data_IF_894092569242
#
_entry.id   IF_894092569242
#
_cell.length_a   1.000
_cell.length_b   1.000
_cell.length_c   1.000
_cell.angle_alpha   90.00
_cell.angle_beta   90.00
_cell.angle_gamma   90.00
#
_symmetry.space_group_name_H-M   'P 1'
#
loop_
_entity.id
_entity.type
_entity.pdbx_description
1 polymer ?
#
# COMPACT_ATOMS: atom_id res chain seq x y z
N UNK A 1 14.06 25.20 38.28
CA UNK A 1 14.94 25.29 39.17
C UNK A 1 14.79 24.05 39.73
N UNK A 2 15.95 22.98 39.17
CA UNK A 2 16.02 21.63 40.14
C UNK A 2 14.87 20.26 39.64
N UNK A 3 15.35 19.06 39.27
CA UNK A 3 16.51 18.49 39.01
C UNK A 3 16.41 17.25 38.01
N UNK A 4 17.38 17.34 37.64
CA UNK A 4 17.92 15.84 37.16
C UNK A 4 18.26 14.61 37.33
N UNK A 5 18.11 13.32 36.51
CA UNK A 5 18.51 12.05 36.52
C UNK A 5 18.63 11.21 35.98
N UNK A 6 20.13 10.75 34.99
CA UNK A 6 20.51 10.27 34.09
C UNK A 6 21.41 9.16 34.94
N UNK A 7 20.98 7.53 34.43
CA UNK A 7 21.60 6.39 34.15
C UNK A 7 21.12 5.21 33.80
N UNK A 8 21.27 4.46 33.01
CA UNK A 8 22.18 3.45 32.07
C UNK A 8 22.70 2.29 33.29
N UNK A 9 22.24 1.11 32.56
CA UNK A 9 23.19 -0.11 32.47
C UNK A 9 22.58 -0.99 31.44
N UNK A 10 24.07 -1.14 30.63
CA UNK A 10 24.28 -2.25 29.87
C UNK A 10 25.07 -3.39 30.46
N UNK A 11 24.66 -4.60 30.44
CA UNK A 11 25.57 -5.93 31.11
C UNK A 11 25.40 -6.83 30.00
N UNK A 12 26.07 -7.63 29.05
CA UNK A 12 26.36 -8.90 28.46
C UNK A 12 26.67 -9.33 29.08
N UNK A 13 26.18 -11.05 29.12
CA UNK A 13 27.45 -11.69 28.74
C UNK A 13 26.44 -13.93 29.44
N UNK A 14 27.44 -14.65 28.45
CA UNK A 14 27.41 -15.84 28.20
C UNK A 14 26.75 -17.37 28.90
N UNK A 15 26.85 -18.14 28.87
CA UNK A 15 27.11 -19.18 28.27
C UNK A 15 27.00 -20.71 28.00
N UNK A 16 27.22 -21.64 27.34
CA UNK A 16 26.48 -22.60 27.28
C UNK A 16 26.83 -23.84 27.77
N UNK A 17 26.13 -24.98 28.07
CA UNK A 17 26.94 -26.75 28.48
C UNK A 17 25.84 -27.67 27.69
N UNK A 18 26.25 -28.73 27.79
CA UNK A 18 27.27 -29.78 26.75
C UNK A 18 26.86 -31.04 26.96
N UNK A 19 27.65 -32.10 26.59
CA UNK A 19 27.64 -33.11 26.57
C UNK A 19 26.71 -33.87 25.58
N UNK A 20 27.02 -34.46 24.36
CA UNK A 20 26.95 -36.07 23.81
C UNK A 20 27.90 -37.06 24.93
N UNK A 21 28.16 -38.42 24.85
CA UNK A 21 28.11 -38.99 23.83
C UNK A 21 27.28 -40.94 23.85
N UNK A 22 27.27 -41.52 22.91
CA UNK A 22 27.97 -43.39 22.94
C UNK A 22 27.59 -43.40 21.31
N UNK A 23 29.05 -44.29 21.23
CA UNK A 23 29.19 -44.32 19.62
C UNK A 23 28.19 -45.73 19.30
N UNK A 24 28.32 -46.50 17.73
CA UNK A 24 28.52 -47.86 17.14
C UNK A 24 28.61 -49.10 17.63
N UNK A 25 29.19 -49.80 16.98
CA UNK A 25 28.98 -50.42 15.30
C UNK A 25 28.27 -51.76 14.90
N UNK A 26 28.09 -51.97 13.49
CA UNK A 26 28.67 -52.80 12.90
C UNK A 26 28.64 -53.24 11.16
N UNK A 27 29.48 -53.85 10.45
CA UNK A 27 29.76 -53.71 9.20
C UNK A 27 29.07 -54.71 8.47
N UNK A 28 29.09 -54.87 7.11
CA UNK A 28 29.58 -55.43 6.04
C UNK A 28 28.76 -55.39 4.67
N UNK A 29 29.54 -54.56 3.90
CA UNK A 29 30.89 -55.81 2.82
C UNK A 29 30.06 -56.71 1.84
N UNK A 30 29.83 -56.57 0.07
CA UNK A 30 30.51 -57.14 -1.01
C UNK A 30 30.04 -56.58 -2.08
N UNK A 31 30.33 -56.23 -2.67
CA UNK A 31 30.84 -56.15 -3.79
C UNK A 31 30.48 -57.16 -5.24
N UNK A 32 30.76 -56.46 -6.40
CA UNK A 32 31.09 -56.94 -7.55
C UNK A 32 29.77 -57.34 -8.16
N UNK A 33 29.83 -57.59 -10.17
CA UNK A 33 30.39 -56.85 -10.67
C UNK A 33 29.69 -57.53 -12.03
N UNK A 34 29.69 -57.00 -12.65
CA UNK A 34 29.24 -57.27 -14.72
C UNK A 34 28.53 -58.24 -15.10
N UNK A 35 27.74 -58.71 -15.81
CA UNK A 35 28.14 -58.93 -17.60
C UNK A 35 26.70 -58.50 -18.23
N UNK A 36 27.36 -58.43 -19.81
CA UNK A 36 26.39 -58.14 -20.63
C UNK A 36 25.96 -59.22 -21.60
N UNK A 37 24.87 -59.50 -22.09
CA UNK A 37 24.69 -60.17 -23.15
C UNK A 37 23.15 -60.05 -23.49
N UNK A 38 22.74 -58.99 -24.59
CA UNK A 38 21.63 -59.57 -25.52
C UNK A 38 22.16 -60.40 -26.77
N UNK A 39 20.79 -60.69 -27.49
CA UNK A 39 19.75 -60.50 -27.93
C UNK A 39 18.53 -61.74 -27.89
N UNK A 40 17.20 -61.98 -27.89
CA UNK A 40 16.69 -61.89 -29.32
C UNK A 40 15.41 -61.56 -29.18
N UNK A 41 14.28 -61.13 -30.10
CA UNK A 41 12.64 -61.30 -30.47
C UNK A 41 12.13 -62.71 -30.14
N UNK A 42 10.85 -62.46 -29.43
CA UNK A 42 9.65 -62.36 -30.49
C UNK A 42 8.10 -62.39 -29.53
N UNK A 43 7.81 -61.61 -30.88
CA UNK A 43 6.22 -60.83 -31.10
C UNK A 43 5.16 -62.09 -29.76
N UNK A 44 4.23 -61.34 -29.32
CA UNK A 44 3.00 -61.74 -28.99
C UNK A 44 2.35 -60.14 -28.36
N UNK A 45 1.56 -59.28 -29.67
CA UNK A 45 0.28 -58.77 -29.11
C UNK A 45 -0.58 -58.83 -28.05
N UNK A 46 -0.73 -58.10 -26.67
CA UNK A 46 -2.08 -58.07 -25.97
C UNK A 46 -2.77 -56.94 -25.91
N UNK A 47 -3.58 -55.94 -26.15
CA UNK A 47 -3.88 -55.19 -26.34
C UNK A 47 -4.75 -55.36 -24.84
N UNK A 48 -4.47 -54.30 -23.74
CA UNK A 48 -5.16 -54.08 -22.60
C UNK A 48 -5.49 -52.30 -22.69
N UNK A 49 -7.03 -52.25 -23.03
CA UNK A 49 -6.99 -50.86 -22.83
C UNK A 49 -7.27 -50.95 -21.39
N UNK A 50 -6.36 -49.19 -20.67
CA UNK A 50 -6.15 -48.74 -20.03
C UNK A 50 -7.79 -47.96 -19.85
N UNK A 51 -8.51 -47.99 -19.07
CA UNK A 51 -9.70 -46.73 -18.67
C UNK A 51 -8.83 -45.71 -17.58
N UNK A 52 -7.87 -45.14 -18.25
CA UNK A 52 -7.34 -44.23 -17.29
C UNK A 52 -8.72 -43.11 -16.53
N UNK A 53 -8.40 -43.31 -15.34
CA UNK A 53 -9.05 -42.12 -14.74
C UNK A 53 -9.94 -40.72 -14.80
N UNK A 54 -10.53 -40.43 -15.45
CA UNK A 54 -11.16 -39.01 -15.28
C UNK A 54 -11.34 -38.49 -14.25
N UNK A 55 -9.98 -37.95 -13.63
CA UNK A 55 -10.03 -37.72 -12.11
C UNK A 55 -9.22 -36.60 -12.33
N UNK A 56 -8.29 -36.28 -13.51
CA UNK A 56 -7.70 -34.70 -13.27
C UNK A 56 -8.12 -33.58 -13.48
N UNK A 57 -9.76 -33.08 -13.97
CA UNK A 57 -10.37 -32.27 -13.98
C UNK A 57 -10.90 -31.20 -13.12
N UNK A 58 -10.96 -32.16 -11.64
CA UNK A 58 -11.54 -31.16 -10.85
C UNK A 58 -10.37 -30.75 -10.25
N UNK A 59 -8.81 -31.42 -10.20
CA UNK A 59 -8.27 -30.78 -9.26
C UNK A 59 -7.11 -29.79 -10.24
N UNK A 60 -7.35 -29.83 -11.42
CA UNK A 60 -6.96 -28.55 -12.46
C UNK A 60 -8.21 -27.03 -12.29
N UNK A 61 -9.49 -27.75 -11.97
CA UNK A 61 -10.59 -26.77 -11.93
C UNK A 61 -10.61 -25.59 -10.80
N UNK A 62 -9.76 -26.69 -9.53
CA UNK A 62 -9.84 -26.21 -8.05
C UNK A 62 -8.58 -26.03 -8.09
N UNK A 63 -7.84 -26.21 -8.86
CA UNK A 63 -6.48 -25.12 -8.80
C UNK A 63 -6.38 -23.82 -9.66
N UNK A 64 -7.78 -24.09 -10.76
CA UNK A 64 -7.91 -23.01 -11.20
C UNK A 64 -9.03 -22.24 -10.93
N UNK A 65 -9.34 -22.60 -9.51
CA UNK A 65 -10.33 -21.18 -8.77
C UNK A 65 -9.15 -20.03 -8.64
N UNK A 66 -9.11 -19.19 -9.35
CA UNK A 66 -8.40 -18.23 -9.65
C UNK A 66 -7.59 -17.52 -8.40
N UNK A 67 -6.69 -17.98 -7.99
CA UNK A 67 -5.71 -17.41 -6.98
C UNK A 67 -6.41 -15.60 -7.18
N UNK A 68 -6.99 -15.34 -6.07
CA UNK A 68 -7.77 -13.90 -6.19
C UNK A 68 -6.34 -12.63 -6.08
N UNK A 69 -6.69 -11.49 -6.98
CA UNK A 69 -5.53 -11.03 -7.98
C UNK A 69 -6.46 -9.50 -7.97
N UNK A 70 -5.41 -8.77 -8.21
CA UNK A 70 -5.84 -7.53 -7.68
C UNK A 70 -5.28 -6.51 -8.78
N UNK A 71 -5.64 -5.82 -10.07
CA UNK A 71 -4.76 -5.08 -10.81
C UNK A 71 -5.67 -3.57 -10.86
N UNK A 72 -4.90 -2.84 -10.60
CA UNK A 72 -5.14 -1.59 -10.57
C UNK A 72 -6.04 -0.87 -11.98
N UNK A 73 -6.79 -0.23 -11.62
CA UNK A 73 -7.45 0.01 -12.47
C UNK A 73 -6.89 1.53 -13.29
N UNK A 74 -7.39 1.99 -14.36
CA UNK A 74 -6.73 3.20 -14.91
C UNK A 74 -7.09 4.25 -13.95
N UNK A 75 -8.04 4.54 -13.85
CA UNK A 75 -8.33 6.22 -13.18
C UNK A 75 -7.73 5.83 -11.48
N UNK A 76 -7.23 4.73 -10.79
CA UNK A 76 -6.37 4.42 -9.90
C UNK A 76 -5.42 4.95 -10.05
N UNK A 77 -4.63 4.75 -11.40
CA UNK A 77 -3.44 4.54 -11.51
C UNK A 77 -3.36 6.35 -12.09
N UNK A 78 -4.16 6.70 -12.83
CA UNK A 78 -4.15 8.02 -12.99
C UNK A 78 -4.38 9.08 -11.92
N UNK A 79 -4.53 8.95 -11.29
CA UNK A 79 -5.41 9.85 -9.62
C UNK A 79 -4.59 9.25 -8.90
N UNK A 80 -3.50 8.21 -8.72
CA UNK A 80 -2.09 8.37 -7.91
C UNK A 80 -0.61 9.20 -8.95
N UNK A 81 -0.83 9.32 -9.79
CA UNK A 81 -0.10 9.99 -10.64
C UNK A 81 0.15 11.55 -10.64
N UNK A 82 -1.53 11.95 -10.77
CA UNK A 82 -2.09 13.51 -9.90
C UNK A 82 -1.38 14.05 -8.62
N UNK A 83 -2.01 13.03 -7.98
CA UNK A 83 -2.64 13.62 -6.74
C UNK A 83 -1.08 13.47 -5.55
N UNK A 84 -0.48 11.94 -5.79
CA UNK A 84 1.41 11.70 -5.28
C UNK A 84 1.92 13.07 -5.16
N UNK A 85 2.65 13.71 -6.55
CA UNK A 85 3.22 14.93 -6.62
C UNK A 85 2.48 15.76 -6.42
N UNK A 86 1.56 16.52 -6.00
CA UNK A 86 0.36 17.57 -5.19
C UNK A 86 0.83 17.40 -3.82
N UNK A 87 0.26 16.06 -3.26
CA UNK A 87 0.25 16.00 -1.75
C UNK A 87 1.71 16.13 -1.37
N UNK A 88 2.86 15.27 -2.06
CA UNK A 88 4.18 15.69 -1.79
C UNK A 88 4.83 17.27 -1.49
N UNK A 89 4.29 17.74 -2.37
CA UNK A 89 4.46 19.53 -3.02
C UNK A 89 3.60 20.37 -1.52
N UNK A 90 2.54 19.80 -1.20
CA UNK A 90 1.95 20.20 -0.59
C UNK A 90 2.42 20.14 1.08
N UNK A 91 2.57 18.84 1.45
CA UNK A 91 3.17 18.13 2.45
C UNK A 91 4.64 18.40 3.15
N UNK A 92 5.35 19.12 2.24
CA UNK A 92 6.85 20.07 2.24
C UNK A 92 6.41 20.99 2.68
N UNK A 93 5.58 22.06 1.69
CA UNK A 93 5.06 22.91 2.46
C UNK A 93 4.52 23.61 3.57
N UNK A 94 3.57 22.97 4.27
CA UNK A 94 2.89 22.73 5.54
C UNK A 94 3.98 22.45 6.45
N UNK A 95 4.48 21.44 6.48
CA UNK A 95 5.78 21.11 7.37
C UNK A 95 7.45 22.19 7.19
N UNK A 96 7.22 22.49 6.75
CA UNK A 96 8.62 23.23 5.85
C UNK A 96 8.16 24.74 6.79
N UNK A 97 7.05 25.08 6.84
CA UNK A 97 6.43 26.69 7.44
C UNK A 97 7.35 27.10 8.99
N UNK A 98 7.79 28.40 8.61
CA UNK A 98 7.24 29.24 7.76
C UNK A 98 8.48 29.36 6.62
N UNK A 99 9.57 28.74 6.53
CA UNK A 99 10.72 28.57 5.45
C UNK A 99 9.94 28.52 3.64
N UNK A 100 8.60 27.78 3.79
CA UNK A 100 8.40 27.87 2.41
C UNK A 100 7.05 28.85 2.12
N UNK A 101 7.06 29.78 2.94
CA UNK A 101 6.21 30.87 3.48
C UNK A 101 6.42 31.76 2.36
N UNK A 102 5.35 33.15 2.42
CA UNK A 102 6.11 34.20 1.82
C UNK A 102 7.10 34.73 2.84
N UNK A 103 8.49 35.24 2.25
CA UNK A 103 9.32 35.95 2.69
C UNK A 103 10.49 34.90 3.45
N UNK A 104 10.47 33.34 3.40
CA UNK A 104 10.95 32.58 3.79
C UNK A 104 11.92 32.23 2.38
N UNK A 105 12.95 31.20 2.89
CA UNK A 105 14.05 31.57 1.56
C UNK A 105 13.16 29.90 0.90
N UNK A 106 12.88 29.04 1.54
CA UNK A 106 12.48 28.11 0.68
C UNK A 106 11.34 28.42 -0.53
N UNK A 107 10.81 29.82 -0.22
CA UNK A 107 9.29 29.58 -0.73
C UNK A 107 9.43 29.71 -2.00
N UNK A 108 10.86 30.57 -2.96
CA UNK A 108 11.07 30.45 -4.25
C UNK A 108 12.07 29.39 -4.52
N UNK A 109 11.83 28.62 -5.42
CA UNK A 109 10.89 29.27 -6.90
C UNK A 109 9.48 28.20 -6.69
N UNK A 110 9.34 27.11 -5.75
CA UNK A 110 8.51 25.74 -5.91
C UNK A 110 7.46 26.19 -5.10
N UNK A 111 7.34 26.84 -3.76
CA UNK A 111 5.88 27.29 -3.47
C UNK A 111 5.56 29.07 -3.37
N UNK A 112 5.92 29.78 -5.06
CA UNK A 112 5.32 30.84 -4.95
C UNK A 112 3.90 30.73 -5.21
N UNK A 113 2.94 29.59 -5.96
CA UNK A 113 1.89 29.74 -5.99
C UNK A 113 0.68 29.67 -4.74
N UNK A 114 1.60 29.23 -3.22
CA UNK A 114 0.95 29.05 -1.79
C UNK A 114 0.83 30.36 -1.16
N UNK A 115 1.83 31.72 -1.71
CA UNK A 115 1.28 33.46 -1.51
C UNK A 115 -0.22 33.21 -1.60
N UNK A 116 -0.92 33.00 -3.28
CA UNK A 116 -2.26 33.20 -3.77
C UNK A 116 -2.83 32.55 -2.52
N UNK A 117 -2.63 30.75 -2.84
CA UNK A 117 -3.35 29.87 -1.84
C UNK A 117 -3.51 30.74 -0.14
N UNK A 118 -2.77 30.80 0.40
CA UNK A 118 -2.75 31.40 1.84
C UNK A 118 -3.52 32.84 1.70
N UNK A 119 -4.06 33.40 0.49
CA UNK A 119 -4.76 34.66 0.58
C UNK A 119 -6.38 34.19 0.55
N UNK A 120 -6.51 32.92 -0.06
CA UNK A 120 -7.47 32.12 -0.55
C UNK A 120 -8.18 31.51 0.56
N UNK A 121 -7.25 30.81 1.29
CA UNK A 121 -7.22 29.59 2.41
C UNK A 121 -6.36 30.18 3.58
N UNK A 122 -6.87 30.72 4.38
CA UNK A 122 -6.09 31.30 5.85
C UNK A 122 -5.59 30.31 6.45
N UNK A 123 -5.81 29.54 6.36
CA UNK A 123 -5.55 27.81 6.65
C UNK A 123 -4.04 27.47 6.29
N UNK A 124 -4.01 28.23 5.35
CA UNK A 124 -2.42 28.00 4.71
C UNK A 124 -1.52 28.98 4.70
N UNK A 125 -2.00 30.19 5.32
CA UNK A 125 -1.39 31.62 5.43
C UNK A 125 -0.74 32.07 6.78
N UNK A 126 -0.35 33.19 6.83
CA UNK A 126 0.54 33.65 8.27
C UNK A 126 -0.63 33.83 8.92
N UNK A 127 -2.08 33.74 8.56
CA UNK A 127 -3.32 34.03 10.08
C UNK A 127 -3.08 32.33 11.04
N UNK A 128 -2.91 31.47 10.20
CA UNK A 128 -3.35 30.21 11.10
C UNK A 128 -1.76 30.05 11.87
N UNK A 129 -0.52 30.26 11.23
CA UNK A 129 0.81 30.61 11.58
C UNK A 129 0.94 31.55 13.28
N UNK A 130 0.43 32.72 13.05
CA UNK A 130 0.36 33.59 14.03
C UNK A 130 -0.38 33.41 15.01
N UNK A 131 -1.31 32.63 14.74
CA UNK A 131 -2.66 32.11 15.63
C UNK A 131 -2.03 30.78 16.50
N UNK A 132 -1.32 30.03 16.08
CA UNK A 132 -0.74 28.93 16.89
C UNK A 132 -1.40 27.65 16.46
N UNK A 133 -2.39 27.49 15.40
CA UNK A 133 -3.23 26.84 15.03
C UNK A 133 -2.45 25.52 14.30
N UNK A 134 -2.71 24.16 15.05
CA UNK A 134 -1.88 23.14 14.74
C UNK A 134 -2.97 22.24 13.73
N UNK A 135 -4.07 22.55 13.28
CA UNK A 135 -4.88 22.00 12.54
C UNK A 135 -3.68 21.67 11.17
N UNK A 136 -3.38 22.66 10.22
CA UNK A 136 -2.89 22.44 9.10
C UNK A 136 -1.80 21.51 8.79
N UNK A 137 -1.08 21.63 10.10
CA UNK A 137 0.38 21.15 10.16
C UNK A 137 0.08 19.00 10.71
N UNK A 138 -1.34 19.39 11.14
CA UNK A 138 -1.39 17.98 11.49
C UNK A 138 -2.09 17.12 10.18
N UNK A 139 -2.50 18.08 9.21
CA UNK A 139 -3.15 17.49 8.25
C UNK A 139 -2.21 17.14 7.22
N UNK A 140 -0.96 18.16 7.37
CA UNK A 140 0.31 17.97 6.22
C UNK A 140 0.94 16.67 7.02
N UNK A 141 1.26 16.50 8.42
CA UNK A 141 1.43 15.23 8.77
C UNK A 141 0.90 13.65 8.63
N UNK A 142 -0.19 13.69 8.51
CA UNK A 142 -1.40 12.76 7.74
C UNK A 142 -1.07 12.52 6.44
N UNK A 143 -1.03 13.99 5.45
CA UNK A 143 -0.20 13.74 4.02
C UNK A 143 0.69 13.13 4.00
N UNK A 144 1.64 12.81 4.79
CA UNK A 144 2.74 12.33 5.01
C UNK A 144 3.11 10.56 4.97
N UNK A 145 1.70 10.46 5.94
CA UNK A 145 1.34 9.14 6.37
C UNK A 145 0.89 8.28 4.70
N UNK A 146 0.23 9.31 4.50
CA UNK A 146 -0.63 8.49 3.29
C UNK A 146 0.18 8.61 1.83
N UNK A 147 0.96 9.85 2.15
CA UNK A 147 1.88 9.50 1.01
C UNK A 147 2.87 8.19 1.01
N UNK A 148 3.26 7.96 2.33
CA UNK A 148 3.71 6.90 2.20
C UNK A 148 3.66 5.29 1.68
N UNK A 149 1.96 5.29 2.14
CA UNK A 149 1.35 4.30 2.15
C UNK A 149 0.72 4.15 0.28
N UNK A 150 0.56 5.51 -0.29
CA UNK A 150 0.19 5.41 -2.09
C UNK A 150 1.14 4.76 -2.46
N UNK A 151 2.66 5.14 -2.17
CA UNK A 151 3.76 4.91 -2.60
C UNK A 151 4.28 3.60 -2.35
N UNK A 152 3.55 2.92 -1.52
CA UNK A 152 3.81 1.45 -1.06
C UNK A 152 2.98 0.95 -2.16
N UNK A 153 1.55 1.11 -2.17
CA UNK A 153 0.87 0.77 -3.12
C UNK A 153 1.40 0.51 -4.53
N UNK A 154 1.96 1.71 -5.11
CA UNK A 154 2.28 2.15 -6.42
C UNK A 154 3.71 1.29 -6.82
N UNK A 155 4.28 1.25 -5.69
CA UNK A 155 5.47 0.37 -5.56
C UNK A 155 5.70 -1.06 -5.76
N UNK A 156 4.12 -1.71 -4.57
CA UNK A 156 3.66 -3.18 -5.44
C UNK A 156 3.18 -2.93 -6.85
N UNK A 157 2.25 -2.83 -7.00
CA UNK A 157 2.12 -2.38 -8.47
C UNK A 157 3.43 -2.24 -9.89
N UNK A 158 4.55 -1.29 -9.55
CA UNK A 158 5.40 -1.21 -10.36
C UNK A 158 6.28 -2.52 -10.64
N UNK A 159 5.84 -3.10 -9.15
CA UNK A 159 6.82 -4.32 -8.64
C UNK A 159 6.31 -5.50 -9.62
N UNK A 160 5.13 -5.26 -9.80
CA UNK A 160 4.19 -6.82 -10.47
C UNK A 160 4.13 -6.34 -12.01
N UNK A 161 4.36 -4.77 -12.61
CA UNK A 161 4.30 -4.42 -13.83
C UNK A 161 5.78 -4.53 -14.66
N UNK A 162 7.07 -4.93 -14.21
CA UNK A 162 8.01 -5.69 -14.55
C UNK A 162 7.67 -7.10 -14.49
N UNK A 163 6.93 -8.06 -13.95
CA UNK A 163 6.71 -9.05 -14.22
C UNK A 163 6.03 -9.68 -14.79
N UNK A 164 4.72 -8.67 -15.34
CA UNK A 164 3.85 -8.99 -16.17
C UNK A 164 3.54 -7.63 -16.37
N UNK A 165 2.89 -8.04 -17.83
CA UNK A 165 1.87 -6.50 -18.61
C UNK A 165 1.28 -5.58 -18.28
N UNK A 166 0.17 -6.40 -17.33
CA UNK A 166 -0.86 -5.92 -16.58
C UNK A 166 -0.68 -5.01 -15.30
N UNK A 167 0.19 -5.06 -14.87
CA UNK A 167 0.71 -5.12 -13.24
C UNK A 167 -0.35 -5.29 -12.22
N UNK A 168 -0.94 -6.73 -12.73
CA UNK A 168 -1.54 -7.78 -11.74
C UNK A 168 -0.71 -8.26 -10.30
N UNK A 169 -1.00 -8.32 -9.22
CA UNK A 169 -0.74 -8.42 -8.24
C UNK A 169 -1.48 -9.63 -8.02
N UNK A 170 -1.08 -10.85 -7.25
CA UNK A 170 -1.92 -12.01 -7.06
C UNK A 170 -1.49 -12.62 -5.42
N UNK A 171 -2.30 -12.95 -4.51
CA UNK A 171 -2.24 -14.04 -3.85
C UNK A 171 -1.94 -13.26 -2.33
N UNK A 172 -1.24 -12.81 -1.33
CA UNK A 172 -0.90 -12.08 -0.24
C UNK A 172 -0.16 -10.49 -0.48
N UNK A 173 0.13 -10.71 -2.09
CA UNK A 173 0.87 -9.29 -2.60
C UNK A 173 -0.70 -7.94 -2.55
N UNK A 174 -1.45 -8.87 -3.27
CA UNK A 174 -2.65 -7.73 -3.71
C UNK A 174 -3.27 -7.91 -2.91
N UNK A 175 -3.19 -8.40 -1.53
CA UNK A 175 -3.91 -8.31 -0.52
C UNK A 175 -3.72 -7.30 0.35
N UNK A 176 -2.20 -7.08 0.30
CA UNK A 176 -1.77 -6.26 1.30
C UNK A 176 -1.59 -4.92 0.58
N UNK A 177 -1.15 -4.95 -0.77
CA UNK A 177 -1.64 -3.42 -1.61
C UNK A 177 -2.84 -2.91 -2.04
N UNK A 178 -3.78 -3.92 -1.71
CA UNK A 178 -5.19 -3.43 -2.03
C UNK A 178 -5.91 -2.79 0.00
N UNK A 179 -5.27 -3.89 0.86
CA UNK A 179 -5.70 -2.92 2.00
C UNK A 179 -4.76 -1.57 2.33
N UNK A 180 -3.78 -1.83 2.32
CA UNK A 180 -2.97 -0.12 1.85
C UNK A 180 -3.45 0.85 1.55
N UNK A 181 -3.94 0.25 0.00
CA UNK A 181 -4.33 2.00 -0.82
C UNK A 181 -5.50 2.18 -0.64
N UNK A 182 -6.61 0.91 -0.12
CA UNK A 182 -7.77 1.01 0.48
C UNK A 182 -7.67 2.19 2.14
N UNK A 183 -6.74 1.62 2.85
CA UNK A 183 -6.44 2.29 4.23
C UNK A 183 -6.56 3.62 4.02
N UNK A 184 -5.65 4.00 3.38
CA UNK A 184 -4.60 5.20 2.73
C UNK A 184 -5.97 6.36 2.20
N UNK A 185 -6.61 5.50 1.13
CA UNK A 185 -8.15 6.23 0.62
C UNK A 185 -9.38 6.83 1.86
N UNK A 186 -9.38 5.36 2.60
CA UNK A 186 -10.05 6.35 3.72
C UNK A 186 -9.55 7.31 4.57
N UNK A 187 -8.59 7.36 4.92
CA UNK A 187 -7.52 8.79 5.63
C UNK A 187 -8.07 9.69 4.75
N UNK A 188 -7.54 9.78 3.75
CA UNK A 188 -7.82 11.21 2.47
C UNK A 188 -9.47 11.79 2.83
N UNK A 189 -9.95 10.78 2.60
CA UNK A 189 -11.54 10.94 2.39
C UNK A 189 -11.63 11.84 3.89
N UNK A 190 -11.69 10.73 4.87
CA UNK A 190 -11.97 11.73 6.18
C UNK A 190 -11.15 12.37 6.59
N UNK A 191 -10.13 12.99 6.51
CA UNK A 191 -9.50 14.01 6.74
C UNK A 191 -9.80 15.42 5.59
N UNK A 192 -10.34 15.21 4.19
CA UNK A 192 -10.58 16.46 3.52
C UNK A 192 -12.68 16.53 4.05
N UNK A 193 -13.10 15.38 4.42
CA UNK A 193 -14.39 15.37 5.30
C UNK A 193 -13.93 16.72 6.17
N UNK A 194 -12.91 16.14 7.38
CA UNK A 194 -12.57 16.97 8.49
C UNK A 194 -12.30 18.14 8.40
N UNK A 195 -11.78 18.71 7.42
CA UNK A 195 -11.14 19.93 6.23
C UNK A 195 -12.36 20.50 6.36
N UNK A 196 -13.70 20.28 5.65
CA UNK A 196 -14.96 21.14 4.92
C UNK A 196 -16.04 21.60 6.31
N UNK A 197 -15.82 20.34 7.38
CA UNK A 197 -16.36 20.56 8.58
C UNK A 197 -15.89 21.17 9.42
N UNK A 198 -14.28 21.61 9.17
CA UNK A 198 -13.96 22.19 10.27
C UNK A 198 -14.40 23.51 10.01
N UNK A 199 -14.30 24.29 8.75
CA UNK A 199 -14.80 25.25 8.10
C UNK A 199 -16.27 25.69 8.26
N UNK A 200 -16.98 24.79 8.13
CA UNK A 200 -18.76 24.74 8.27
C UNK A 200 -18.48 25.16 10.13
N UNK A 201 -18.40 24.18 11.42
CA UNK A 201 -18.01 24.69 12.46
C UNK A 201 -17.83 26.13 12.62
N UNK A 202 -16.63 26.38 12.22
CA UNK A 202 -15.71 27.86 12.44
C UNK A 202 -16.34 28.99 11.80
N UNK A 203 -17.72 28.90 10.93
CA UNK A 203 -18.36 30.03 10.56
C UNK A 203 -17.34 30.14 9.36
N UNK A 204 -17.03 29.66 8.71
CA UNK A 204 -16.15 30.06 7.28
C UNK A 204 -14.81 30.54 7.79
N UNK A 205 -14.25 30.50 9.19
CA UNK A 205 -13.58 31.31 9.14
C UNK A 205 -12.02 31.81 8.51
N UNK A 206 -11.59 30.44 7.97
CA UNK A 206 -10.35 30.82 6.85
C UNK A 206 -10.63 31.23 5.88
N UNK A 207 -12.37 30.90 4.89
CA UNK A 207 -12.29 31.45 3.54
C UNK A 207 -13.49 31.85 3.37
N UNK A 208 -14.60 32.64 4.51
CA UNK A 208 -15.39 33.22 4.01
C UNK A 208 -15.58 34.28 3.29
N UNK A 209 -14.23 35.35 3.62
CA UNK A 209 -14.07 36.39 2.89
C UNK A 209 -13.93 36.43 1.46
N UNK A 210 -13.75 35.31 0.85
CA UNK A 210 -13.49 34.76 -0.42
C UNK A 210 -14.48 35.11 -1.79
N UNK A 211 -14.94 36.19 -2.32
CA UNK A 211 -15.91 35.85 -3.74
C UNK A 211 -16.05 34.08 -4.05
N UNK A 212 -17.10 34.22 -4.54
CA UNK A 212 -17.85 32.95 -4.96
C UNK A 212 -16.75 32.54 -6.22
N UNK A 213 -16.45 33.41 -6.76
CA UNK A 213 -15.65 33.27 -8.16
C UNK A 213 -13.86 33.22 -8.18
N UNK A 214 -13.28 33.38 -6.59
CA UNK A 214 -12.18 33.19 -6.11
C UNK A 214 -12.32 31.83 -5.63
N UNK A 215 -13.32 31.57 -4.64
CA UNK A 215 -13.83 30.24 -3.82
C UNK A 215 -13.77 28.89 -4.42
N UNK A 216 -14.51 29.18 -5.62
CA UNK A 216 -14.89 27.49 -6.51
C UNK A 216 -13.78 27.57 -7.00
N UNK A 217 -13.04 27.67 -7.57
CA UNK A 217 -11.70 27.13 -8.86
C UNK A 217 -10.92 26.86 -7.53
N UNK A 218 -10.51 27.58 -6.49
CA UNK A 218 -9.28 27.52 -6.03
C UNK A 218 -9.50 27.12 -4.41
N UNK A 219 -10.68 26.50 -3.85
CA UNK A 219 -11.46 25.62 -2.79
C UNK A 219 -12.52 24.64 -3.03
N UNK A 220 -13.06 25.32 -3.94
CA UNK A 220 -14.33 24.21 -3.57
C UNK A 220 -13.78 22.85 -4.87
N UNK A 221 -13.35 22.79 -5.99
CA UNK A 221 -13.06 22.33 -6.94
C UNK A 221 -12.07 21.42 -6.81
N UNK A 222 -10.78 22.18 -6.16
CA UNK A 222 -9.51 21.19 -5.52
C UNK A 222 -10.14 20.35 -4.19
N UNK A 223 -10.27 21.40 -3.62
CA UNK A 223 -10.85 19.45 -2.30
C UNK A 223 -11.66 19.06 -2.95
N UNK A 224 -12.90 19.07 -3.18
CA UNK A 224 -14.12 18.51 -4.58
C UNK A 224 -13.51 17.45 -4.78
N UNK A 225 -12.34 17.50 -5.90
CA UNK A 225 -12.06 16.55 -6.85
C UNK A 225 -11.01 15.18 -5.57
N UNK A 226 -10.44 15.53 -4.10
CA UNK A 226 -10.33 14.63 -2.71
C UNK A 226 -11.00 13.90 -2.25
N UNK A 227 -12.48 14.40 -2.53
CA UNK A 227 -13.47 13.99 -2.24
C UNK A 227 -13.74 12.76 -3.15
N UNK A 228 -13.88 13.04 -4.51
CA UNK A 228 -14.51 12.15 -5.14
C UNK A 228 -13.26 11.19 -5.52
N UNK A 229 -11.88 11.35 -5.93
CA UNK A 229 -10.75 10.45 -6.19
C UNK A 229 -10.87 9.41 -4.90
N UNK A 230 -10.80 10.09 -3.40
CA UNK A 230 -10.71 8.67 -2.20
C UNK A 230 -12.14 8.06 -2.25
N UNK A 231 -13.02 8.83 -2.74
CA UNK A 231 -14.57 7.57 -2.69
C UNK A 231 -14.24 6.66 -3.59
N UNK A 232 -14.05 7.16 -4.73
CA UNK A 232 -13.61 6.38 -5.93
C UNK A 232 -12.90 4.84 -5.74
N UNK A 233 -11.47 5.07 -5.38
CA UNK A 233 -10.94 4.74 -4.75
C UNK A 233 -10.97 3.34 -3.54
N UNK A 234 -12.04 3.86 -2.55
CA UNK A 234 -12.46 3.26 -1.62
C UNK A 234 -13.40 2.19 -2.29
N UNK A 235 -14.55 2.61 -3.17
CA UNK A 235 -15.55 1.75 -3.73
C UNK A 235 -14.74 0.53 -3.92
N UNK A 236 -13.57 1.44 -5.27
CA UNK A 236 -13.28 0.10 -6.07
C UNK A 236 -12.49 -0.60 -5.60
N UNK A 237 -11.37 -0.40 -4.81
CA UNK A 237 -10.19 -1.67 -3.87
C UNK A 237 -11.42 -1.96 -2.62
N UNK A 238 -12.44 -1.47 -2.14
CA UNK A 238 -13.52 -2.10 -1.14
C UNK A 238 -14.17 -3.21 -1.87
N UNK A 239 -14.53 -3.01 -2.99
CA UNK A 239 -14.78 -4.56 -4.17
C UNK A 239 -13.95 -5.48 -3.99
N UNK A 240 -12.55 -5.34 -4.37
CA UNK A 240 -11.40 -6.22 -4.36
C UNK A 240 -11.44 -6.63 -3.53
N UNK A 241 -11.48 -6.42 -1.96
CA UNK A 241 -11.87 -6.81 -0.84
C UNK A 241 -12.43 -7.83 -0.22
N UNK A 242 -14.10 -7.83 -1.25
CA UNK A 242 -15.38 -8.54 -0.76
C UNK A 242 -14.98 -9.35 -1.88
N UNK A 243 -14.66 -9.44 -3.26
CA UNK A 243 -14.37 -10.29 -3.90
C UNK A 243 -13.37 -11.60 -3.58
N UNK A 244 -12.18 -10.77 -2.74
CA UNK A 244 -11.13 -12.35 -2.26
C UNK A 244 -12.07 -12.67 -0.49
N UNK A 245 -13.01 -11.89 -0.03
CA UNK A 245 -13.32 -12.55 1.03
C UNK A 245 -14.40 -13.71 0.52
N UNK A 246 -15.23 -13.29 -0.76
CA UNK A 246 -16.55 -14.45 -1.13
C UNK A 246 -15.54 -15.46 -1.86
N UNK A 247 -14.33 -15.17 -2.29
CA UNK A 247 -13.37 -16.29 -3.18
C UNK A 247 -13.33 -17.44 -2.00
N UNK A 248 -12.22 -16.54 -0.84
CA UNK A 248 -12.00 -18.05 0.09
C UNK A 248 -13.35 -17.99 0.84
N UNK A 249 -14.07 -17.61 0.96
CA UNK A 249 -15.34 -18.41 1.68
C UNK A 249 -16.04 -19.27 0.79
N UNK A 250 -16.04 -19.30 -0.55
CA UNK A 250 -16.30 -20.42 -1.72
C UNK A 250 -15.65 -21.26 -1.69
N UNK A 251 -14.44 -21.61 -1.10
CA UNK A 251 -13.70 -22.97 -1.01
C UNK A 251 -13.89 -23.24 0.40
N UNK A 252 -14.22 -22.73 1.78
CA UNK A 252 -14.33 -23.51 2.59
C UNK A 252 -15.53 -23.84 2.68
N UNK A 253 -16.20 -23.97 1.54
CA UNK A 253 -17.86 -25.14 2.00
C UNK A 253 -17.76 -26.02 1.20
N UNK A 254 -16.21 -25.94 -0.11
CA UNK A 254 -16.20 -27.47 -0.75
C UNK A 254 -14.94 -27.89 -0.41
N UNK A 255 -14.83 -27.76 0.80
CA UNK A 255 -13.46 -28.93 1.66
C UNK A 255 -14.54 -29.42 2.72
#
# INVERSE_FOLDING_TARGET
MVSTRSSSSRADSAGPDSASPTASPTKSTTRAAAKRSTPSSSTSSSTTTAVSRRSGNTSARAAAAGRWAHTPTAFTLLWMTVSLPLVVWDTIYVLGRPHTMEGGWLHWPLWVPYKLYGEVDHVYGWKAVHAGSGFTAAQGFLNAVETAMYLAYVVAWWAARRRNAEGRLEGRDAAVAVLVGFSAAVMTLSKTVLYWMNEYYSGFDNIGHNSLARLIPLWIIPNGAWLVGSAYMIWSLGANIIDGLEAASGHAKSD
#
